data_IF_394547190862
#
_entry.id   IF_394547190862
#
_cell.length_a   1.000
_cell.length_b   1.000
_cell.length_c   1.000
_cell.angle_alpha   90.00
_cell.angle_beta   90.00
_cell.angle_gamma   90.00
#
_symmetry.space_group_name_H-M   'P 1'
#
loop_
_entity.id
_entity.type
_entity.pdbx_description
1 polymer ?
#
# COMPACT_ATOMS: atom_id res chain seq x y z
N UNK A 1 -2.11 9.91 -11.30
CA UNK A 1 -2.89 8.55 -10.90
C UNK A 1 -1.64 7.06 -10.91
N UNK A 2 -0.75 6.90 -11.77
CA UNK A 2 -0.16 5.55 -11.81
C UNK A 2 1.45 6.15 -11.02
N UNK A 3 1.50 7.20 -10.87
CA UNK A 3 2.79 7.91 -10.45
C UNK A 3 2.39 8.12 -8.54
N UNK A 4 1.49 8.35 -8.50
CA UNK A 4 0.70 8.49 -7.39
C UNK A 4 0.34 7.67 -6.53
N UNK A 5 0.21 6.41 -7.07
CA UNK A 5 -0.08 5.23 -6.19
C UNK A 5 1.12 4.77 -5.98
N UNK A 6 2.55 4.64 -6.52
CA UNK A 6 3.81 4.21 -6.39
C UNK A 6 4.55 5.20 -5.31
N UNK A 7 4.00 6.55 -5.35
CA UNK A 7 4.26 6.87 -3.80
C UNK A 7 3.65 6.83 -2.71
N UNK A 8 2.85 6.27 -2.72
CA UNK A 8 1.82 5.91 -1.68
C UNK A 8 2.30 4.76 -1.14
N UNK A 9 2.82 3.75 -2.03
CA UNK A 9 3.45 2.16 -1.81
C UNK A 9 4.67 2.53 -1.50
N UNK A 10 5.23 3.00 -2.02
CA UNK A 10 6.76 3.54 -0.98
C UNK A 10 6.75 4.30 0.26
N UNK A 11 5.63 5.18 0.90
CA UNK A 11 5.35 5.83 1.88
C UNK A 11 5.12 4.50 3.04
N UNK A 12 3.69 3.49 2.54
CA UNK A 12 3.19 2.74 3.37
C UNK A 12 4.42 1.48 3.71
N UNK A 13 5.25 1.43 2.94
CA UNK A 13 6.88 0.13 3.35
C UNK A 13 7.34 1.10 3.81
N UNK A 14 8.06 2.40 3.45
CA UNK A 14 8.95 2.95 4.26
C UNK A 14 8.15 3.17 6.13
N UNK A 15 7.34 3.97 5.88
CA UNK A 15 6.60 3.92 7.45
C UNK A 15 6.35 2.35 8.47
N UNK A 16 6.11 1.64 7.74
CA UNK A 16 5.77 0.23 8.28
C UNK A 16 7.29 0.19 8.90
N UNK A 17 8.15 0.33 7.79
CA UNK A 17 9.51 -0.58 8.10
C UNK A 17 10.56 0.19 9.08
N UNK A 18 10.02 1.42 9.48
CA UNK A 18 10.66 2.58 9.97
C UNK A 18 10.08 2.05 11.69
N UNK A 19 8.49 1.91 11.62
CA UNK A 19 8.12 1.59 12.81
C UNK A 19 8.30 0.67 13.24
N UNK A 20 8.41 -0.78 12.88
CA UNK A 20 8.75 -1.73 13.00
C UNK A 20 10.68 -1.86 13.85
N UNK A 21 11.39 -0.94 13.23
CA UNK A 21 12.94 -0.62 13.56
C UNK A 21 13.16 0.11 14.57
N UNK A 22 12.01 1.54 15.22
CA UNK A 22 12.04 1.76 16.16
C UNK A 22 11.20 1.40 17.53
N UNK A 23 10.04 0.18 17.35
CA UNK A 23 9.84 0.05 18.69
C UNK A 23 10.82 -0.62 19.89
N UNK A 24 11.82 -1.50 19.07
CA UNK A 24 12.59 -1.56 20.51
C UNK A 24 13.25 -0.58 21.37
N UNK A 25 13.33 0.72 20.79
CA UNK A 25 13.74 1.78 20.98
C UNK A 25 12.50 2.89 21.92
N UNK A 26 11.29 2.32 22.00
CA UNK A 26 9.93 2.98 22.56
C UNK A 26 10.13 2.74 23.92
N UNK A 27 9.81 3.07 25.10
CA UNK A 27 10.31 3.20 26.50
C UNK A 27 8.42 3.27 26.86
N UNK A 28 7.93 4.56 26.46
CA UNK A 28 6.30 4.26 27.04
C UNK A 28 5.40 3.44 26.22
N UNK A 29 4.74 2.91 27.42
CA UNK A 29 3.66 1.38 26.96
C UNK A 29 2.90 2.00 25.55
N UNK A 30 2.19 3.19 26.24
CA UNK A 30 0.81 3.88 25.28
C UNK A 30 1.45 4.24 24.12
N UNK A 31 2.57 4.88 23.87
CA UNK A 31 3.47 4.92 22.80
C UNK A 31 3.32 3.81 22.08
N UNK A 32 3.76 2.57 22.27
CA UNK A 32 4.16 1.34 21.59
C UNK A 32 3.14 1.02 21.30
N UNK A 33 2.09 0.53 22.35
CA UNK A 33 0.98 0.01 21.56
C UNK A 33 0.25 0.76 20.38
N UNK A 34 0.04 2.20 20.43
CA UNK A 34 0.18 2.96 19.25
C UNK A 34 0.77 2.65 17.96
N UNK A 35 2.32 2.58 17.94
CA UNK A 35 2.62 2.50 17.24
C UNK A 35 2.62 0.96 16.27
N UNK A 36 2.50 -0.08 16.97
CA UNK A 36 1.84 -1.24 17.34
C UNK A 36 0.83 -1.83 16.30
N UNK A 37 -0.05 -0.70 16.66
CA UNK A 37 -1.40 -0.68 16.03
C UNK A 37 -1.52 -0.13 14.54
N UNK A 38 -0.62 0.90 14.28
CA UNK A 38 -0.25 1.13 12.96
C UNK A 38 0.60 0.87 12.35
N UNK A 39 1.52 -0.09 13.05
CA UNK A 39 2.05 -1.56 12.08
C UNK A 39 1.21 -2.73 11.65
N UNK A 40 0.34 -3.19 12.30
CA UNK A 40 -0.47 -3.94 12.07
C UNK A 40 -1.82 -3.74 11.41
N UNK A 41 -2.39 -2.26 10.87
CA UNK A 41 -2.53 -1.85 10.46
C UNK A 41 -2.37 -1.33 9.06
N UNK A 42 -1.03 -0.82 8.88
CA UNK A 42 -0.43 -0.81 7.68
C UNK A 42 0.25 -2.50 7.17
N UNK A 43 0.12 -3.30 7.47
CA UNK A 43 0.15 -4.68 6.70
C UNK A 43 -0.89 -5.05 6.65
N UNK A 44 -2.53 -5.12 6.82
CA UNK A 44 -3.41 -5.27 6.34
C UNK A 44 -3.46 -4.59 5.21
N UNK A 45 -2.77 -3.26 5.01
CA UNK A 45 -3.24 -2.29 4.06
C UNK A 45 -2.46 -3.28 3.34
N UNK A 46 -1.41 -3.16 2.84
CA UNK A 46 -0.06 -3.94 1.96
C UNK A 46 -0.66 -5.77 1.87
N UNK A 47 -1.21 -6.05 2.58
CA UNK A 47 -2.00 -7.43 2.55
C UNK A 47 -3.48 -7.27 1.30
N UNK A 48 -3.94 -6.31 1.76
CA UNK A 48 -5.35 -5.60 0.77
C UNK A 48 -4.60 -5.47 -1.01
N UNK A 49 -3.58 -4.86 -0.76
CA UNK A 49 -3.12 -3.95 -2.19
C UNK A 49 -2.64 -6.07 -2.84
N UNK A 50 -1.59 -6.87 -2.03
CA UNK A 50 -1.36 -8.03 -2.74
C UNK A 50 -2.28 -8.69 -3.46
N UNK A 51 -3.77 -8.72 -2.77
CA UNK A 51 -4.79 -9.34 -3.34
C UNK A 51 -5.18 -8.33 -4.28
N UNK A 52 -5.58 -7.30 -4.34
CA UNK A 52 -5.27 -6.85 -5.41
C UNK A 52 -4.66 -6.82 -6.45
N UNK A 53 -3.29 -6.70 -6.41
CA UNK A 53 -2.36 -7.14 -7.18
C UNK A 53 -2.90 -8.73 -8.30
N UNK A 54 -3.01 -9.61 -6.92
CA UNK A 54 -3.17 -10.65 -7.89
C UNK A 54 -4.69 -10.93 -8.42
N UNK A 55 -5.26 -9.94 -8.19
CA UNK A 55 -6.87 -9.98 -8.61
C UNK A 55 -7.02 -9.29 -10.22
N UNK A 56 -5.04 -8.66 -10.47
CA UNK A 56 -5.48 -7.86 -11.75
C UNK A 56 -4.80 -8.87 -12.87
N UNK A 57 -3.98 -9.79 -12.19
CA UNK A 57 -3.22 -11.15 -13.04
C UNK A 57 -3.98 -11.55 -14.08
N UNK A 58 -5.23 -12.01 -13.88
CA UNK A 58 -5.96 -12.76 -14.68
C UNK A 58 -6.80 -11.76 -15.79
N UNK A 59 -7.44 -10.60 -15.20
CA UNK A 59 -7.51 -9.71 -16.58
C UNK A 59 -6.69 -9.06 -17.62
N UNK A 60 -5.40 -8.44 -17.21
CA UNK A 60 -4.47 -8.52 -17.83
C UNK A 60 -3.82 -9.46 -18.95
N UNK A 61 -4.18 -10.79 -17.76
CA UNK A 61 -3.52 -12.11 -19.08
C UNK A 61 -4.51 -12.05 -19.74
N UNK A 62 -6.16 -12.01 -19.87
CA UNK A 62 -7.16 -11.99 -21.15
C UNK A 62 -7.24 -10.88 -21.69
N UNK A 63 -6.79 -9.80 -21.34
CA UNK A 63 -7.01 -8.87 -22.18
C UNK A 63 -5.73 -8.84 -23.76
N UNK A 64 -4.23 -9.89 -23.04
CA UNK A 64 -3.42 -10.01 -24.11
C UNK A 64 -4.17 -11.24 -25.34
N UNK A 65 -5.23 -11.71 -24.91
CA UNK A 65 -5.62 -13.06 -25.25
C UNK A 65 -6.55 -12.86 -26.83
N UNK A 66 -7.47 -11.11 -26.53
CA UNK A 66 -7.92 -10.85 -27.65
C UNK A 66 -7.45 -10.78 -29.07
N UNK A 67 -6.30 -10.48 -28.66
CA UNK A 67 -5.51 -10.18 -30.49
C UNK A 67 -5.33 -11.01 -31.01
N UNK A 68 -5.31 -12.54 -30.36
CA UNK A 68 -4.85 -13.98 -31.53
C UNK A 68 -3.84 -14.34 -31.91
N UNK A 69 -2.41 -14.06 -30.96
CA UNK A 69 -1.58 -14.44 -30.97
C UNK A 69 -1.00 -15.16 -29.67
N UNK A 70 -0.78 -16.40 -29.40
CA UNK A 70 -0.63 -17.06 -28.43
C UNK A 70 0.65 -16.92 -27.34
N UNK A 71 1.16 -15.61 -27.65
CA UNK A 71 1.96 -15.04 -26.69
C UNK A 71 1.16 -14.98 -25.35
N UNK A 72 1.96 -15.07 -24.31
CA UNK A 72 2.02 -15.09 -23.03
C UNK A 72 2.40 -13.06 -23.18
N UNK A 73 2.34 -11.92 -23.88
CA UNK A 73 2.52 -10.76 -23.67
C UNK A 73 1.48 -9.76 -23.49
N UNK A 74 1.75 -9.53 -22.29
CA UNK A 74 0.80 -8.70 -21.83
C UNK A 74 0.22 -7.46 -23.19
N UNK A 75 -1.26 -7.83 -23.45
CA UNK A 75 -1.52 -6.76 -24.36
C UNK A 75 -1.61 -5.18 -24.06
N UNK A 76 -1.61 -4.27 -25.26
CA UNK A 76 -1.80 -2.98 -25.20
C UNK A 76 -2.53 -2.52 -24.17
N UNK A 77 -3.38 -3.00 -23.99
CA UNK A 77 -4.20 -2.82 -23.01
C UNK A 77 -4.24 -2.87 -21.22
N UNK A 78 -3.12 -4.14 -21.17
CA UNK A 78 -3.42 -4.55 -19.64
C UNK A 78 -2.95 -3.82 -18.49
N UNK A 79 -2.40 -2.30 -19.00
CA UNK A 79 -1.94 -0.97 -18.21
C UNK A 79 -2.82 -0.69 -17.95
N UNK A 80 -4.33 -0.74 -18.57
CA UNK A 80 -5.31 0.03 -18.24
C UNK A 80 -6.07 -0.51 -17.36
N UNK A 81 -6.14 -1.88 -17.80
CA UNK A 81 -7.08 -2.87 -17.15
C UNK A 81 -6.72 -2.76 -15.96
N UNK A 82 -4.98 -2.59 -15.68
CA UNK A 82 -4.85 -3.10 -14.38
C UNK A 82 -5.12 -1.32 -12.97
N UNK A 83 -4.84 -0.59 -13.80
CA UNK A 83 -5.13 0.70 -12.83
C UNK A 83 -6.65 0.99 -13.35
N UNK A 84 -7.57 0.44 -13.90
CA UNK A 84 -8.99 0.28 -13.38
C UNK A 84 -9.51 -1.02 -12.28
N UNK A 85 -8.70 -1.86 -12.42
CA UNK A 85 -8.77 -3.19 -11.15
C UNK A 85 -8.28 -2.56 -9.85
N UNK A 86 -7.13 -1.90 -9.81
CA UNK A 86 -6.53 -0.95 -8.46
C UNK A 86 -7.49 -0.15 -8.34
N UNK A 87 -7.58 0.93 -8.62
CA UNK A 87 -8.69 2.22 -8.66
C UNK A 87 -10.07 2.10 -8.98
N UNK A 88 -10.88 1.19 -9.43
CA UNK A 88 -12.05 1.30 -9.37
C UNK A 88 -13.00 2.44 -10.03
N UNK A 89 -14.22 2.50 -9.83
CA UNK A 89 -15.12 3.64 -9.85
C UNK A 89 -14.86 4.82 -8.73
N UNK A 90 -14.44 3.88 -7.36
CA UNK A 90 -14.59 4.76 -6.30
C UNK A 90 -13.56 5.47 -5.67
N UNK A 91 -12.44 4.66 -6.18
CA UNK A 91 -10.81 5.14 -5.54
C UNK A 91 -10.77 4.97 -4.05
N UNK A 92 -11.35 4.06 -4.01
CA UNK A 92 -11.40 3.68 -1.95
C UNK A 92 -9.87 3.55 -1.64
N UNK A 93 -9.39 2.23 -2.44
CA UNK A 93 -7.77 1.65 -1.73
C UNK A 93 -7.02 3.20 -1.41
N UNK A 94 -7.11 4.35 -2.46
CA UNK A 94 -5.76 5.42 -2.84
C UNK A 94 -6.78 6.66 -1.78
N UNK A 95 -7.69 6.71 -1.66
CA UNK A 95 -8.44 7.54 0.11
C UNK A 95 -7.68 6.42 1.04
N UNK A 96 -7.89 5.43 1.58
CA UNK A 96 -7.74 4.63 2.42
C UNK A 96 -6.47 4.97 3.12
N UNK A 97 -5.15 4.69 1.72
CA UNK A 97 -3.56 5.24 1.85
C UNK A 97 -3.40 6.20 2.18
N UNK A 98 -4.14 7.29 1.74
CA UNK A 98 -3.88 8.92 1.73
C UNK A 98 -4.25 8.84 3.53
N UNK A 99 -5.34 8.73 3.90
CA UNK A 99 -5.89 8.67 4.95
C UNK A 99 -5.01 7.99 6.23
N UNK A 100 -4.36 6.60 6.07
CA UNK A 100 -3.73 6.24 6.97
C UNK A 100 -2.55 6.70 6.97
N UNK A 101 -1.94 7.35 5.81
CA UNK A 101 -0.17 8.10 6.02
C UNK A 101 -0.43 9.52 6.46
N UNK A 102 -2.11 10.42 6.47
CA UNK A 102 -2.03 11.42 7.44
C UNK A 102 -2.01 11.00 8.92
N UNK A 103 -2.97 9.61 9.34
CA UNK A 103 -2.58 9.55 10.35
C UNK A 103 -1.47 8.80 11.22
N UNK A 104 -0.68 8.49 10.32
CA UNK A 104 0.42 7.74 10.51
C UNK A 104 1.67 8.96 11.02
N UNK A 105 1.40 9.94 9.93
CA UNK A 105 2.20 10.89 10.29
C UNK A 105 1.91 12.02 11.56
N UNK A 106 0.52 12.04 11.74
CA UNK A 106 0.13 12.89 13.11
C UNK A 106 0.18 11.89 14.47
N UNK A 107 0.04 10.77 14.30
CA UNK A 107 0.42 10.18 15.88
C UNK A 107 1.62 9.29 16.06
N UNK A 108 2.47 9.03 14.97
CA UNK A 108 3.70 8.13 14.89
C UNK A 108 5.02 9.17 14.78
N UNK A 109 5.06 10.19 14.23
CA UNK A 109 6.37 10.84 13.66
C UNK A 109 6.82 11.55 14.92
N UNK A 110 6.28 12.05 15.79
CA UNK A 110 7.10 12.41 16.91
C UNK A 110 7.81 11.17 18.07
N UNK A 111 6.83 10.28 17.88
CA UNK A 111 7.43 8.97 19.07
C UNK A 111 8.49 8.81 17.60
N UNK A 112 8.74 8.99 16.80
CA UNK A 112 9.57 7.60 16.00
C UNK A 112 11.08 8.67 15.58
N UNK A 113 10.72 10.37 15.90
CA UNK A 113 11.80 10.79 15.85
C UNK A 113 12.25 10.98 17.30
N UNK A 114 11.88 10.66 18.58
CA UNK A 114 11.83 10.80 20.19
C UNK A 114 11.81 9.91 20.52
N UNK A 115 11.85 8.56 20.29
CA UNK A 115 11.31 7.59 20.95
C UNK A 115 11.54 7.03 22.15
N UNK A 116 12.47 7.57 22.95
CA UNK A 116 12.88 7.86 24.27
C UNK A 116 12.12 8.83 25.17
N UNK A 117 11.16 9.66 24.64
CA UNK A 117 10.25 10.31 25.35
C UNK A 117 9.00 10.10 25.79
#
# INVERSE_FOLDING_TARGET
MAGELWLLLIQLAGKVKRAEECMPRIRKEENREMVEDFIESGERLTDKLKKLLKACETPMLKAGKKHGKESAQLGKNAGTEFVDSIFGRDRQLEQTEKLWNLRFDANCEDILRRPQQ
#
